data_IF_088214800588
#
_entry.id   IF_088214800588
#
_cell.length_a   1.000
_cell.length_b   1.000
_cell.length_c   1.000
_cell.angle_alpha   90.00
_cell.angle_beta   90.00
_cell.angle_gamma   90.00
#
_symmetry.space_group_name_H-M   'P 1'
#
loop_
_entity.id
_entity.type
_entity.pdbx_description
1 polymer ?
#
# COMPACT_ATOMS: atom_id res chain seq x y z
N UNK A 1 20.81 38.13 -12.20
CA UNK A 1 20.99 37.01 -11.19
C UNK A 1 20.47 35.79 -12.35
N UNK A 2 20.55 34.36 -11.90
CA UNK A 2 20.41 33.58 -13.07
C UNK A 2 19.28 32.65 -11.92
N UNK A 3 18.41 32.59 -12.38
CA UNK A 3 17.14 32.04 -11.32
C UNK A 3 17.55 30.83 -10.77
N UNK A 4 17.50 31.24 -9.50
CA UNK A 4 17.17 30.16 -8.74
C UNK A 4 15.64 29.59 -8.44
N UNK A 5 15.56 28.04 -7.97
CA UNK A 5 14.39 27.41 -7.48
C UNK A 5 14.84 26.63 -6.30
N UNK A 6 13.89 27.63 -4.87
CA UNK A 6 13.93 26.42 -3.64
C UNK A 6 13.42 24.84 -4.61
N UNK A 7 14.49 24.01 -3.44
CA UNK A 7 13.52 22.31 -3.81
C UNK A 7 13.88 21.58 -2.19
N UNK A 8 13.69 20.35 -2.48
CA UNK A 8 13.86 19.03 -1.60
C UNK A 8 14.24 18.30 -2.53
N UNK A 9 15.98 17.36 -1.26
CA UNK A 9 16.15 16.28 -2.00
C UNK A 9 16.66 15.81 -1.19
N UNK A 10 16.69 14.12 -1.14
CA UNK A 10 16.88 13.06 0.02
C UNK A 10 17.96 12.58 -0.60
N UNK A 11 19.24 12.05 0.35
CA UNK A 11 20.02 11.28 0.13
C UNK A 11 19.98 10.25 0.70
N UNK A 12 20.93 9.42 0.53
CA UNK A 12 21.37 8.46 1.40
C UNK A 12 22.36 8.74 2.45
N UNK A 13 22.65 7.83 3.26
CA UNK A 13 23.43 8.10 4.92
C UNK A 13 25.07 8.49 4.58
N UNK A 14 25.40 7.90 3.81
CA UNK A 14 26.77 8.60 3.38
C UNK A 14 27.19 10.22 2.85
N UNK A 15 25.84 10.27 2.23
CA UNK A 15 26.05 12.44 1.84
C UNK A 15 26.36 12.29 0.85
N UNK A 16 26.76 11.45 -0.24
CA UNK A 16 27.11 11.49 -1.58
C UNK A 16 26.25 11.39 -2.66
N UNK A 17 26.72 11.84 -4.18
CA UNK A 17 26.20 11.91 -5.76
C UNK A 17 26.10 10.56 -5.53
N UNK A 18 25.37 9.84 -6.04
CA UNK A 18 25.31 8.27 -6.79
C UNK A 18 25.41 7.96 -8.30
N UNK A 19 25.16 6.96 -8.16
CA UNK A 19 25.82 6.04 -9.95
C UNK A 19 27.25 6.61 -10.03
N UNK A 20 28.21 6.14 -9.46
CA UNK A 20 29.17 6.48 -9.90
C UNK A 20 30.16 7.98 -9.06
N UNK A 21 29.19 9.07 -9.04
CA UNK A 21 29.86 10.14 -8.77
C UNK A 21 30.88 10.53 -7.21
N UNK A 22 29.88 9.65 -6.47
CA UNK A 22 30.65 10.04 -5.45
C UNK A 22 31.00 11.16 -4.39
N UNK A 23 30.92 12.20 -4.96
CA UNK A 23 31.33 13.60 -4.57
C UNK A 23 30.25 13.88 -3.43
N UNK A 24 30.93 14.25 -2.09
CA UNK A 24 30.18 14.70 -1.04
C UNK A 24 29.42 15.67 -1.18
N UNK A 25 28.13 15.40 -0.39
CA UNK A 25 27.10 16.59 -0.41
C UNK A 25 27.32 17.49 1.39
N UNK A 26 27.17 18.26 1.58
CA UNK A 26 27.32 18.92 2.83
C UNK A 26 26.88 20.04 2.49
N UNK A 27 26.42 20.91 3.83
CA UNK A 27 25.76 22.73 3.81
C UNK A 27 26.84 23.62 2.67
N UNK A 28 26.36 24.44 2.09
CA UNK A 28 27.18 25.27 1.39
C UNK A 28 27.73 24.81 -0.29
N UNK A 29 27.84 23.25 0.10
CA UNK A 29 28.64 22.66 -1.64
C UNK A 29 27.26 22.95 -2.29
N UNK A 30 28.30 23.38 -3.52
CA UNK A 30 27.44 23.18 -5.20
C UNK A 30 28.12 22.14 -5.63
N UNK A 31 27.25 21.53 -6.20
CA UNK A 31 27.12 20.53 -7.44
C UNK A 31 27.34 20.72 -8.90
N UNK A 32 27.70 20.51 -9.59
CA UNK A 32 27.64 20.72 -11.31
C UNK A 32 27.87 19.91 -11.85
N UNK A 33 26.83 19.16 -12.89
CA UNK A 33 26.82 18.39 -14.34
C UNK A 33 26.64 18.76 -15.19
N UNK A 34 27.59 17.86 -16.19
CA UNK A 34 27.28 18.37 -17.77
C UNK A 34 25.70 18.06 -18.41
N UNK A 35 25.58 19.01 -19.47
CA UNK A 35 24.44 18.61 -20.44
C UNK A 35 25.02 17.40 -21.33
N UNK A 36 23.97 16.45 -21.45
CA UNK A 36 22.19 16.51 -21.48
C UNK A 36 21.92 15.79 -20.04
N UNK A 37 20.83 16.68 -19.56
CA UNK A 37 20.36 16.14 -18.08
C UNK A 37 19.04 16.25 -18.63
N UNK A 38 18.44 14.68 -17.87
CA UNK A 38 16.91 14.70 -18.53
C UNK A 38 16.60 13.99 -17.16
N UNK A 39 14.74 14.04 -17.16
CA UNK A 39 14.35 13.59 -16.27
C UNK A 39 14.34 11.63 -15.96
N UNK A 40 14.34 11.76 -14.49
CA UNK A 40 15.18 10.31 -14.15
C UNK A 40 16.21 9.56 -14.76
N UNK A 41 16.56 10.27 -15.45
CA UNK A 41 17.77 9.73 -16.13
C UNK A 41 19.32 10.63 -15.36
N UNK A 42 19.53 11.48 -15.61
CA UNK A 42 20.63 12.15 -15.72
C UNK A 42 20.45 13.55 -15.23
N UNK A 43 20.56 13.99 -13.96
CA UNK A 43 21.27 14.99 -13.73
C UNK A 43 21.10 15.12 -11.81
N UNK A 44 20.95 16.60 -11.47
CA UNK A 44 20.47 16.80 -9.96
C UNK A 44 18.98 16.77 -9.72
N UNK A 45 18.42 15.68 -9.49
CA UNK A 45 17.04 15.80 -9.15
C UNK A 45 16.86 16.03 -7.54
N UNK A 46 15.46 16.92 -7.45
CA UNK A 46 14.87 17.81 -6.37
C UNK A 46 13.33 17.72 -6.46
N UNK A 47 12.96 18.04 -5.44
CA UNK A 47 11.22 18.18 -5.58
C UNK A 47 10.98 19.75 -5.05
N UNK A 48 9.93 20.43 -5.60
CA UNK A 48 9.62 21.32 -5.00
C UNK A 48 8.72 21.22 -3.52
N UNK A 49 8.19 20.68 -3.27
CA UNK A 49 7.98 20.01 -1.98
C UNK A 49 8.34 18.96 -1.12
N UNK A 50 8.59 18.96 0.39
CA UNK A 50 9.36 17.45 1.08
C UNK A 50 8.62 16.34 0.76
N UNK A 51 7.31 16.59 0.27
CA UNK A 51 6.54 14.94 0.53
C UNK A 51 6.72 15.00 -1.13
N UNK A 52 6.69 15.46 -2.21
CA UNK A 52 7.03 15.27 -3.14
C UNK A 52 8.51 14.44 -3.39
N UNK A 53 9.60 14.80 -2.60
CA UNK A 53 11.08 14.82 -2.85
C UNK A 53 10.69 12.86 -2.51
N UNK A 54 9.81 12.99 -0.62
CA UNK A 54 9.96 12.03 0.00
C UNK A 54 9.34 10.81 -1.19
N UNK A 55 8.82 10.79 -2.28
CA UNK A 55 8.84 9.29 -3.28
C UNK A 55 9.68 9.11 -3.81
N UNK A 56 10.74 9.88 -4.02
CA UNK A 56 12.30 9.60 -4.65
C UNK A 56 13.19 9.80 -3.90
N UNK A 57 12.92 9.52 -2.26
CA UNK A 57 14.12 9.13 -1.09
C UNK A 57 15.11 7.97 -1.60
N UNK A 58 16.02 8.11 -0.72
CA UNK A 58 17.24 6.94 -0.97
C UNK A 58 17.73 6.71 0.26
N UNK A 59 17.51 7.83 1.06
CA UNK A 59 17.54 7.86 2.60
C UNK A 59 17.00 8.58 3.38
N UNK A 60 16.97 8.99 4.96
CA UNK A 60 16.40 9.68 5.59
C UNK A 60 16.97 11.26 5.83
N UNK A 61 18.12 11.52 4.73
CA UNK A 61 18.91 13.17 4.87
C UNK A 61 18.19 14.07 4.03
N UNK A 62 17.38 14.91 4.53
CA UNK A 62 16.70 15.34 3.91
C UNK A 62 17.56 17.10 4.00
N UNK A 63 17.41 17.37 2.49
CA UNK A 63 18.31 18.40 2.46
C UNK A 63 17.16 19.96 1.23
N UNK A 64 17.12 20.85 1.97
CA UNK A 64 16.64 22.25 2.05
C UNK A 64 18.31 22.49 -0.17
N UNK A 65 17.42 22.39 -0.85
CA UNK A 65 18.41 22.99 -1.90
C UNK A 65 17.95 24.25 -2.67
N UNK A 66 18.82 24.62 -4.05
CA UNK A 66 18.76 25.42 -5.00
C UNK A 66 18.92 25.14 -6.33
N UNK A 67 18.34 24.66 -6.97
CA UNK A 67 18.41 24.16 -8.54
C UNK A 67 18.59 25.76 -8.86
N UNK A 68 19.93 25.56 -9.88
CA UNK A 68 20.13 27.16 -10.97
C UNK A 68 20.71 25.66 -12.41
N UNK A 69 20.69 26.81 -13.85
CA UNK A 69 21.44 26.94 -14.70
C UNK A 69 20.44 25.91 -15.55
N UNK A 70 20.37 25.23 -16.23
CA UNK A 70 19.34 24.16 -17.21
C UNK A 70 18.61 23.59 -16.18
N UNK A 71 17.26 23.76 -16.00
CA UNK A 71 16.74 23.30 -15.34
C UNK A 71 15.48 22.40 -15.72
N UNK A 72 15.32 21.26 -16.13
CA UNK A 72 14.09 20.76 -16.73
C UNK A 72 12.48 20.38 -16.02
N UNK A 73 11.19 20.63 -15.92
CA UNK A 73 10.45 20.44 -14.99
C UNK A 73 9.70 19.09 -15.62
N UNK A 74 9.02 18.31 -14.58
CA UNK A 74 8.10 17.47 -14.79
C UNK A 74 7.54 17.83 -13.66
N UNK A 75 6.31 16.77 -13.44
CA UNK A 75 4.90 17.26 -12.32
C UNK A 75 5.40 17.12 -11.21
N UNK A 76 5.62 16.38 -10.29
CA UNK A 76 6.46 16.50 -8.87
C UNK A 76 8.15 16.53 -8.71
N UNK A 77 8.58 16.91 -9.97
CA UNK A 77 10.36 16.77 -9.58
C UNK A 77 10.54 17.77 -10.61
N UNK A 78 11.71 17.91 -10.10
CA UNK A 78 12.58 19.04 -11.05
C UNK A 78 14.17 17.86 -11.50
N UNK A 79 14.97 18.20 -12.52
CA UNK A 79 16.06 18.07 -12.81
C UNK A 79 17.16 19.48 -13.21
N UNK A 80 18.42 19.42 -12.79
CA UNK A 80 19.21 20.85 -12.94
C UNK A 80 20.53 20.64 -13.43
N UNK A 81 21.30 21.31 -13.73
CA UNK A 81 22.57 20.81 -14.06
C UNK A 81 23.44 21.97 -13.02
N UNK A 82 22.51 21.97 -11.67
CA UNK A 82 23.40 22.64 -10.54
C UNK A 82 22.63 22.69 -9.49
N UNK A 83 22.94 21.92 -8.39
CA UNK A 83 22.17 22.28 -6.95
C UNK A 83 23.36 22.60 -6.14
N UNK A 84 22.91 23.60 -5.23
CA UNK A 84 23.39 24.22 -3.99
C UNK A 84 22.52 23.34 -2.73
N UNK A 85 23.23 23.02 -1.98
CA UNK A 85 22.55 22.49 -0.60
C UNK A 85 22.80 23.16 0.41
N UNK A 86 21.50 24.18 0.80
CA UNK A 86 21.21 25.22 1.93
C UNK A 86 21.50 24.43 3.19
N UNK A 87 20.73 23.61 3.52
CA UNK A 87 20.61 22.79 5.33
C UNK A 87 20.44 21.20 4.69
N UNK A 88 21.00 20.63 5.74
CA UNK A 88 20.76 18.85 5.68
C UNK A 88 20.24 18.32 7.02
N UNK A 89 18.89 17.55 7.29
CA UNK A 89 18.92 17.58 8.51
C UNK A 89 18.73 15.13 7.84
N UNK A 90 18.94 15.18 8.86
CA UNK A 90 18.79 13.45 9.00
C UNK A 90 17.31 13.50 9.73
N UNK A 91 15.96 13.16 8.99
CA UNK A 91 14.22 13.13 9.66
C UNK A 91 13.76 11.76 10.16
N UNK A 92 14.98 10.65 9.94
CA UNK A 92 14.60 9.56 10.28
C UNK A 92 13.76 9.06 11.62
N UNK A 93 14.01 9.57 12.72
CA UNK A 93 12.79 9.32 13.52
C UNK A 93 11.39 10.52 13.66
N UNK A 94 11.60 11.30 12.82
CA UNK A 94 10.61 12.07 12.28
C UNK A 94 9.51 11.60 11.25
N UNK A 95 9.80 10.97 10.25
CA UNK A 95 9.47 9.94 9.27
C UNK A 95 8.74 8.51 10.27
N UNK A 96 9.19 7.93 10.79
CA UNK A 96 8.89 6.96 11.61
C UNK A 96 7.69 7.43 12.64
N UNK A 97 7.42 8.54 13.14
CA UNK A 97 6.68 8.73 13.60
C UNK A 97 5.59 9.52 13.05
N UNK A 98 5.76 10.16 11.68
CA UNK A 98 4.28 10.33 11.19
C UNK A 98 4.18 9.34 10.48
N UNK A 99 4.73 8.05 10.09
CA UNK A 99 4.07 6.80 9.53
C UNK A 99 3.60 5.92 10.60
N UNK A 100 3.71 5.97 11.78
CA UNK A 100 3.04 5.76 13.02
C UNK A 100 1.66 5.92 12.92
N UNK A 101 1.80 7.70 13.21
CA UNK A 101 0.35 8.49 13.31
C UNK A 101 -0.54 8.76 12.59
N UNK A 102 -0.10 8.52 10.84
CA UNK A 102 -1.01 7.67 9.91
C UNK A 102 -1.39 6.26 9.76
N UNK A 103 -0.87 5.38 10.56
CA UNK A 103 -1.30 4.01 10.46
C UNK A 103 -2.52 4.38 11.89
N UNK A 104 -1.99 5.03 12.63
CA UNK A 104 -3.28 5.33 13.97
C UNK A 104 -4.41 5.76 13.15
N UNK A 105 -4.47 7.10 12.70
CA UNK A 105 -5.80 7.61 11.67
C UNK A 105 -6.73 6.36 11.51
N UNK A 106 -5.80 5.63 10.54
CA UNK A 106 -6.73 4.43 9.66
C UNK A 106 -7.01 3.23 10.92
N UNK A 107 -6.62 3.44 12.13
CA UNK A 107 -6.49 1.87 12.87
C UNK A 107 -7.97 1.37 13.19
N UNK A 108 -9.36 2.18 13.39
CA UNK A 108 -10.68 2.07 13.07
C UNK A 108 -11.07 0.89 12.27
N UNK A 109 -10.80 0.97 11.05
CA UNK A 109 -10.97 0.32 9.94
C UNK A 109 -10.42 -1.29 10.11
N UNK A 110 -9.59 -1.64 10.81
CA UNK A 110 -9.77 -2.92 10.88
C UNK A 110 -9.30 -3.63 12.86
N UNK A 111 -9.95 -4.62 12.91
CA UNK A 111 -9.64 -5.18 14.54
C UNK A 111 -7.82 -5.45 14.74
N UNK A 112 -7.13 -4.28 14.62
CA UNK A 112 -5.70 -4.49 15.25
C UNK A 112 -5.43 -4.92 16.27
N UNK A 113 -4.74 -6.07 16.38
CA UNK A 113 -4.08 -6.50 17.67
C UNK A 113 -3.28 -5.24 18.57
N UNK A 114 -3.33 -5.69 19.88
CA UNK A 114 -2.93 -4.64 21.14
C UNK A 114 -1.65 -4.21 20.57
N UNK A 115 -0.48 -5.74 20.77
CA UNK A 115 0.65 -5.04 20.27
C UNK A 115 1.37 -4.28 19.42
N UNK A 116 0.39 -4.11 18.27
CA UNK A 116 0.81 -3.57 16.67
C UNK A 116 -0.34 -1.72 17.09
N UNK A 117 -0.92 -1.38 18.16
CA UNK A 117 -1.48 -0.58 18.64
C UNK A 117 -0.03 -0.09 19.48
N UNK A 118 -0.09 -0.32 20.73
CA UNK A 118 1.54 -0.52 21.33
C UNK A 118 2.36 0.04 20.68
N UNK A 119 2.97 -0.98 19.71
CA UNK A 119 4.44 -0.14 18.89
C UNK A 119 4.05 0.81 18.29
N UNK A 120 2.51 1.31 17.28
CA UNK A 120 2.24 2.50 16.80
C UNK A 120 2.06 3.72 17.74
N UNK A 121 1.61 3.72 19.03
CA UNK A 121 1.66 4.86 19.89
C UNK A 121 2.49 4.95 20.56
N UNK A 122 3.40 3.90 21.38
CA UNK A 122 4.42 4.32 21.83
C UNK A 122 5.98 4.94 20.93
N UNK A 123 6.05 3.83 19.62
CA UNK A 123 7.11 3.89 19.17
C UNK A 123 8.32 2.88 19.28
N UNK A 124 8.35 2.16 20.47
CA UNK A 124 8.84 0.83 21.45
C UNK A 124 9.71 0.48 19.68
N UNK A 125 11.12 -0.09 19.48
CA UNK A 125 11.29 -0.80 18.93
C UNK A 125 11.44 -1.96 19.06
N UNK A 126 11.49 -2.31 20.78
CA UNK A 126 11.42 -3.91 20.60
C UNK A 126 10.01 -4.08 20.58
N UNK A 127 8.97 -3.80 20.32
CA UNK A 127 7.71 -4.01 19.86
C UNK A 127 7.57 -4.28 18.42
N UNK A 128 8.72 -3.74 17.58
CA UNK A 128 8.01 -3.79 16.14
C UNK A 128 8.48 -4.98 15.26
N UNK A 129 8.76 -5.66 15.91
CA UNK A 129 9.00 -7.44 15.52
C UNK A 129 7.77 -8.35 15.62
N UNK A 130 7.76 -7.72 16.61
CA UNK A 130 6.32 -8.91 17.31
C UNK A 130 5.00 -8.14 16.68
N UNK A 131 4.88 -6.62 16.70
CA UNK A 131 3.72 -6.04 16.04
C UNK A 131 3.46 -6.38 14.67
N UNK A 132 4.76 -6.19 13.74
CA UNK A 132 4.92 -7.05 12.36
C UNK A 132 4.11 -8.18 11.82
N UNK A 133 5.08 -9.29 13.02
CA UNK A 133 4.36 -10.34 12.69
C UNK A 133 3.08 -10.73 13.59
N UNK A 134 2.27 -9.67 14.26
CA UNK A 134 0.89 -9.84 14.74
C UNK A 134 0.08 -9.79 13.52
N UNK A 135 0.66 -8.60 13.43
CA UNK A 135 0.00 -7.85 11.68
C UNK A 135 -0.14 -8.62 10.66
N UNK A 136 0.75 -9.32 10.34
CA UNK A 136 0.72 -10.69 9.65
C UNK A 136 -0.50 -11.51 9.41
N UNK A 137 -0.36 -12.02 10.94
CA UNK A 137 -1.17 -13.30 10.90
C UNK A 137 -2.47 -12.91 11.30
N UNK A 138 -2.77 -11.36 11.99
CA UNK A 138 -4.21 -11.13 12.07
C UNK A 138 -4.68 -10.99 10.28
N UNK A 139 -3.94 -10.44 9.64
CA UNK A 139 -4.45 -10.40 8.45
C UNK A 139 -4.46 -11.38 6.99
N UNK A 140 -3.30 -12.83 7.74
CA UNK A 140 -3.70 -14.05 7.11
C UNK A 140 -4.77 -14.88 7.48
N UNK A 141 -5.24 -14.35 8.91
CA UNK A 141 -6.53 -14.86 9.98
C UNK A 141 -7.57 -14.27 9.06
N UNK A 142 -7.88 -13.11 8.46
CA UNK A 142 -9.00 -12.32 7.86
C UNK A 142 -8.99 -12.67 6.85
N UNK A 143 -8.12 -13.18 5.92
CA UNK A 143 -8.52 -13.94 4.46
C UNK A 143 -8.71 -15.29 4.42
N UNK A 144 -8.33 -15.82 5.57
CA UNK A 144 -8.67 -17.30 5.88
C UNK A 144 -9.97 -17.74 5.84
N UNK A 145 -10.86 -17.03 6.88
CA UNK A 145 -11.84 -16.99 7.48
C UNK A 145 -12.99 -16.77 6.48
N UNK A 146 -12.42 -15.17 5.18
CA UNK A 146 -13.07 -14.99 4.28
C UNK A 146 -13.55 -16.07 3.45
N UNK A 147 -12.53 -16.82 3.02
CA UNK A 147 -11.87 -17.90 2.17
C UNK A 147 -13.02 -19.09 2.72
N UNK A 148 -12.93 -19.36 4.03
CA UNK A 148 -13.71 -20.59 4.70
C UNK A 148 -15.18 -20.34 4.55
N UNK A 149 -16.05 -18.82 5.39
CA UNK A 149 -17.42 -18.63 4.92
C UNK A 149 -17.70 -18.85 3.68
N UNK A 150 -16.83 -18.19 2.38
CA UNK A 150 -17.38 -18.34 1.15
C UNK A 150 -18.47 -19.31 0.85
N UNK A 151 -17.23 -20.66 1.06
CA UNK A 151 -17.12 -21.77 0.51
C UNK A 151 -18.17 -23.25 1.42
N UNK A 152 -17.97 -22.28 2.76
CA UNK A 152 -18.97 -22.38 3.47
C UNK A 152 -20.52 -22.45 3.02
N UNK A 153 -20.49 -21.08 2.86
CA UNK A 153 -22.16 -20.71 2.23
C UNK A 153 -22.42 -21.39 1.21
N UNK A 154 -21.29 -21.45 -0.30
CA UNK A 154 -21.76 -21.68 -1.56
C UNK A 154 -22.05 -23.52 -1.27
N UNK A 155 -20.98 -24.19 -0.25
CA UNK A 155 -21.45 -25.45 0.04
C UNK A 155 -23.29 -25.85 0.55
N UNK A 156 -23.27 -24.85 1.22
CA UNK A 156 -25.05 -24.90 2.34
C UNK A 156 -25.97 -24.45 1.24
N UNK A 157 -25.71 -23.56 0.22
CA UNK A 157 -26.88 -23.54 -1.00
C UNK A 157 -26.97 -23.95 -2.18
N UNK A 158 -25.72 -24.73 -2.25
CA UNK A 158 -25.46 -26.00 -3.05
C UNK A 158 -26.82 -27.37 -2.60
N UNK A 159 -26.64 -27.81 -1.22
CA UNK A 159 -27.45 -28.52 -0.45
C UNK A 159 -28.42 -28.32 -0.01
N UNK A 160 -29.05 -26.95 0.07
CA UNK A 160 -30.46 -26.22 -0.44
C UNK A 160 -31.20 -26.69 -1.24
N UNK A 161 -30.90 -26.26 -2.62
CA UNK A 161 -31.13 -26.48 -3.57
C UNK A 161 -31.19 -27.77 -3.97
N UNK A 162 -30.33 -28.61 -3.90
CA UNK A 162 -30.60 -30.24 -4.09
C UNK A 162 -31.56 -30.56 -3.14
N UNK A 163 -31.66 -30.46 -1.91
CA UNK A 163 -32.83 -30.87 -0.94
C UNK A 163 -34.27 -30.59 -1.63
N UNK A 164 -34.41 -28.85 -1.66
CA UNK A 164 -35.72 -28.42 -2.54
C UNK A 164 -36.29 -29.44 -3.98
N UNK A 165 -35.15 -29.68 -4.91
CA UNK A 165 -35.54 -30.51 -5.81
C UNK A 165 -35.71 -31.61 -5.79
N UNK A 166 -35.23 -32.03 -4.86
CA UNK A 166 -35.49 -33.70 -4.49
C UNK A 166 -36.40 -33.79 -3.75
N UNK A 167 -37.31 -32.42 -2.94
CA UNK A 167 -38.57 -32.73 -2.20
C UNK A 167 -39.66 -32.39 -3.63
N UNK A 168 -39.42 -31.46 -4.06
CA UNK A 168 -40.21 -31.30 -5.65
C UNK A 168 -40.36 -32.20 -6.52
N UNK A 169 -39.61 -33.75 -6.45
CA UNK A 169 -39.55 -34.78 -7.58
C UNK A 169 -40.32 -35.77 -6.88
N UNK A 170 -40.17 -35.73 -5.31
CA UNK A 170 -40.84 -36.41 -4.88
C UNK A 170 -42.50 -36.16 -4.54
N UNK A 171 -42.96 -34.66 -4.60
CA UNK A 171 -44.72 -34.22 -4.95
C UNK A 171 -44.93 -34.57 -6.15
N UNK A 172 -43.98 -34.33 -7.34
CA UNK A 172 -44.57 -35.03 -8.72
C UNK A 172 -44.55 -36.37 -8.56
N UNK A 173 -43.74 -37.23 -8.46
CA UNK A 173 -43.90 -38.76 -8.15
C UNK A 173 -45.10 -39.00 -7.46
N UNK A 174 -45.39 -38.15 -6.03
CA UNK A 174 -46.36 -38.44 -5.73
C UNK A 174 -47.98 -38.12 -6.37
N UNK A 175 -48.32 -37.34 -6.89
CA UNK A 175 -49.27 -36.73 -7.66
C UNK A 175 -49.58 -37.74 -8.86
N UNK A 176 -48.46 -37.74 -9.99
CA UNK A 176 -48.52 -38.66 -10.55
C UNK A 176 -48.88 -40.63 -10.51
N UNK A 177 -48.62 -40.85 -9.04
CA UNK A 177 -49.11 -41.84 -8.78
C UNK A 177 -50.78 -42.09 -8.42
N UNK A 178 -50.69 -40.96 -7.53
CA UNK A 178 -52.11 -40.64 -6.98
C UNK A 178 -53.45 -40.61 -8.34
N UNK A 179 -52.64 -39.88 -9.55
CA UNK A 179 -53.95 -39.94 -10.73
C UNK A 179 -53.95 -41.14 -11.10
N UNK A 180 -52.86 -41.96 -11.33
CA UNK A 180 -52.43 -43.73 -11.92
C UNK A 180 -53.85 -44.38 -10.76
N UNK A 181 -53.35 -44.21 -9.91
CA UNK A 181 -54.41 -45.08 -9.22
C UNK A 181 -55.76 -44.63 -9.29
N UNK A 182 -56.37 -43.30 -9.22
CA UNK A 182 -57.65 -42.97 -9.34
C UNK A 182 -58.33 -43.42 -11.00
N UNK A 183 -57.47 -43.54 -11.90
CA UNK A 183 -57.29 -43.95 -13.11
C UNK A 183 -57.97 -45.39 -12.86
N UNK A 184 -57.13 -46.38 -12.17
CA UNK A 184 -57.72 -47.72 -12.15
C UNK A 184 -59.10 -47.86 -11.22
N UNK A 185 -58.92 -47.04 -9.95
CA UNK A 185 -59.85 -47.29 -9.51
C UNK A 185 -61.23 -47.07 -9.89
N UNK A 186 -61.24 -45.73 -10.82
CA UNK A 186 -62.81 -45.92 -11.27
C UNK A 186 -63.19 -46.33 -12.84
N UNK A 187 -62.06 -47.50 -13.46
CA UNK A 187 -62.24 -47.81 -14.19
C UNK A 187 -62.96 -49.27 -13.51
N UNK A 188 -62.76 -49.63 -12.36
CA UNK A 188 -63.74 -50.63 -11.71
C UNK A 188 -64.84 -50.41 -11.52
N UNK A 189 -65.60 -49.37 -11.08
CA UNK A 189 -66.97 -48.97 -11.00
C UNK A 189 -68.05 -48.47 -12.49
N UNK A 190 -67.04 -48.73 -13.66
CA UNK A 190 -68.02 -48.69 -14.55
C UNK A 190 -68.45 -50.40 -15.58
#
# INVERSE_FOLDING_TARGET
MNKTIKAWYFSTDDCILQYGDGRKIKEGVIHKVDEPIKLCEGGLHASLTPFEALYYARGSILWEVELSGKIISGDNKRVATVRKYIKGLNIENYLREFAREEALSVIHLWRAPSIVKEYLETGDLNLRGAARAAAWTAAANAAWNAAWTAAAEAAWNAAWIAAAAAKAARYAAKDASGIRFNDKVEKLFK
#
